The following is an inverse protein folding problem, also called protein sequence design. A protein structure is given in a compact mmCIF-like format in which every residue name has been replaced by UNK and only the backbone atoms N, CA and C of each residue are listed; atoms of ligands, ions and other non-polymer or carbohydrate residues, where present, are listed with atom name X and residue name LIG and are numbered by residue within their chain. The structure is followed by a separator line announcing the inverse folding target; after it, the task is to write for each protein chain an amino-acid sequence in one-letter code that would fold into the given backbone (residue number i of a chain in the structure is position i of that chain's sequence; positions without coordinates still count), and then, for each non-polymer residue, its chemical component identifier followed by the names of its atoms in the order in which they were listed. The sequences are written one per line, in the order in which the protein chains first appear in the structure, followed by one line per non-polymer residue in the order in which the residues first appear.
data_IF_409742193826
#
_entry.id   IF_409742193826
#
_cell.length_a   1.000
_cell.length_b   1.000
_cell.length_c   1.000
_cell.angle_alpha   90.00
_cell.angle_beta   90.00
_cell.angle_gamma   90.00
#
_symmetry.space_group_name_H-M   'P 1'
#
loop_
_entity.id
_entity.type
_entity.pdbx_description
1 polymer ?
#
# COMPACT_ATOMS: atom_id res chain seq x y z
N UNK A 1 -4.12 4.40 -30.86
CA UNK A 1 -3.60 2.96 -30.92
C UNK A 1 -4.29 2.24 -30.31
N UNK A 2 -4.76 0.69 -30.76
CA UNK A 2 -5.39 -0.41 -30.38
C UNK A 2 -4.36 -0.87 -29.59
N UNK A 3 -5.01 -1.20 -28.46
CA UNK A 3 -4.15 -1.96 -27.06
C UNK A 3 -4.20 -3.39 -27.80
N UNK A 4 -3.12 -3.96 -27.89
CA UNK A 4 -2.74 -5.28 -28.08
C UNK A 4 -3.40 -5.89 -27.19
N UNK A 5 -3.86 -6.83 -27.64
CA UNK A 5 -4.85 -7.88 -26.94
C UNK A 5 -3.69 -8.38 -25.49
N UNK A 6 -4.55 -8.43 -24.42
CA UNK A 6 -3.98 -9.42 -23.42
C UNK A 6 -3.32 -10.76 -23.44
N UNK A 7 -1.91 -10.66 -23.36
CA UNK A 7 -1.53 -12.16 -24.02
C UNK A 7 -1.69 -13.20 -22.64
N UNK A 8 -1.54 -13.81 -22.90
CA UNK A 8 -1.65 -15.39 -21.84
C UNK A 8 -0.48 -15.19 -21.22
N UNK A 9 -0.28 -15.25 -19.71
CA UNK A 9 0.65 -15.41 -18.85
C UNK A 9 0.53 -17.08 -18.59
N UNK A 10 1.66 -17.99 -18.39
CA UNK A 10 1.69 -19.27 -18.31
C UNK A 10 2.44 -19.41 -16.56
N UNK A 11 2.01 -20.26 -16.01
CA UNK A 11 2.47 -20.86 -14.50
C UNK A 11 4.40 -21.79 -14.76
N UNK A 12 4.26 -22.13 -16.38
CA UNK A 12 5.50 -22.81 -16.40
C UNK A 12 6.88 -22.15 -16.99
N UNK A 13 6.17 -20.55 -16.44
CA UNK A 13 6.98 -19.48 -17.84
C UNK A 13 8.05 -18.69 -16.38
N UNK A 14 7.18 -18.95 -15.26
CA UNK A 14 7.52 -18.38 -14.00
C UNK A 14 9.18 -18.80 -13.75
N UNK A 15 9.92 -17.19 -13.59
CA UNK A 15 11.19 -16.90 -13.09
C UNK A 15 11.21 -15.68 -12.11
N UNK A 16 12.44 -16.23 -11.17
CA UNK A 16 12.34 -15.43 -9.97
C UNK A 16 12.45 -13.67 -10.79
N UNK A 17 12.10 -12.98 -9.47
CA UNK A 17 12.12 -11.39 -10.02
C UNK A 17 13.82 -11.28 -10.28
N UNK A 18 14.75 -10.26 -11.15
CA UNK A 18 15.57 -9.84 -11.00
C UNK A 18 16.67 -9.21 -10.03
N UNK A 19 15.29 -8.56 -9.58
CA UNK A 19 15.24 -7.72 -8.40
C UNK A 19 14.17 -7.82 -7.21
N UNK A 20 15.20 -7.48 -5.96
CA UNK A 20 13.92 -7.51 -4.49
C UNK A 20 14.27 -6.03 -4.20
N UNK A 21 12.91 -6.11 -3.66
CA UNK A 21 12.74 -4.47 -2.75
C UNK A 21 12.78 -5.10 -1.13
N UNK A 22 13.55 -4.90 -0.27
CA UNK A 22 14.00 -4.65 0.73
C UNK A 22 13.02 -3.83 1.90
N UNK A 23 12.80 -3.06 1.30
CA UNK A 23 12.21 -1.90 2.18
C UNK A 23 11.72 -0.50 0.84
N UNK A 24 10.17 -0.36 1.47
CA UNK A 24 9.72 0.61 1.11
C UNK A 24 9.55 1.90 1.92
N UNK A 25 9.85 3.24 1.55
CA UNK A 25 9.27 4.34 2.52
C UNK A 25 8.53 5.31 1.56
N UNK A 26 7.02 5.45 1.60
CA UNK A 26 6.26 5.77 1.13
C UNK A 26 6.13 6.87 1.51
N UNK A 27 5.53 8.23 1.16
CA UNK A 27 4.93 9.42 1.55
C UNK A 27 3.80 10.04 0.87
N UNK A 28 2.04 10.17 1.39
CA UNK A 28 1.13 10.43 0.40
C UNK A 28 1.15 11.60 0.28
N UNK A 29 1.03 13.26 -0.20
CA UNK A 29 0.39 14.15 -0.14
C UNK A 29 -0.86 14.22 -0.42
N UNK A 30 -1.73 13.88 -0.07
CA UNK A 30 -3.04 13.60 -0.51
C UNK A 30 -3.69 15.12 -0.91
N UNK A 31 -4.62 15.21 -1.95
CA UNK A 31 -4.86 16.65 -2.00
C UNK A 31 -6.00 16.31 -3.35
N UNK A 32 -7.06 17.46 -3.27
CA UNK A 32 -8.51 17.01 -3.84
C UNK A 32 -7.91 16.90 -5.52
N UNK A 33 -7.26 17.82 -6.18
CA UNK A 33 -7.07 17.61 -7.45
C UNK A 33 -5.95 16.54 -7.78
N UNK A 34 -5.24 16.29 -7.55
CA UNK A 34 -3.67 15.74 -7.56
C UNK A 34 -3.14 15.08 -5.81
N UNK A 35 -2.73 13.91 -5.85
CA UNK A 35 -1.90 12.92 -4.92
C UNK A 35 -0.26 13.30 -5.03
N UNK A 36 0.41 13.47 -4.68
CA UNK A 36 1.87 13.44 -5.12
C UNK A 36 2.34 12.24 -3.67
N UNK A 37 3.07 11.48 -4.67
CA UNK A 37 3.50 9.85 -4.06
C UNK A 37 5.30 9.98 -3.93
N UNK A 38 5.46 10.02 -2.94
CA UNK A 38 7.37 10.36 -2.80
C UNK A 38 7.62 8.17 -2.37
N UNK A 39 8.35 7.67 -3.33
CA UNK A 39 8.72 6.09 -2.97
C UNK A 39 10.63 6.07 -2.85
N UNK A 40 10.92 6.13 -1.31
CA UNK A 40 12.27 5.66 -1.41
C UNK A 40 11.97 3.92 -1.50
N UNK A 41 13.08 3.19 -2.00
CA UNK A 41 13.13 1.99 -2.64
C UNK A 41 14.44 1.74 -1.82
N UNK A 42 14.85 0.60 -1.30
CA UNK A 42 16.02 -0.08 -1.27
C UNK A 42 15.82 -1.04 -2.45
N UNK A 43 16.38 -1.77 -3.09
CA UNK A 43 16.67 -2.19 -4.27
C UNK A 43 17.71 -3.04 -3.76
N UNK A 44 17.83 -4.33 -4.08
CA UNK A 44 19.17 -5.00 -4.38
C UNK A 44 18.95 -6.07 -5.72
N UNK A 45 19.79 -6.79 -6.56
CA UNK A 45 20.13 -7.85 -7.30
C UNK A 45 19.10 -9.35 -6.26
N UNK A 46 18.24 -10.62 -6.98
CA UNK A 46 17.70 -11.04 -6.33
C UNK A 46 19.33 -12.01 -6.67
N UNK A 47 19.41 -12.72 -4.93
CA UNK A 47 20.23 -13.90 -5.47
C UNK A 47 20.28 -15.44 -6.28
N UNK A 48 18.81 -15.64 -6.21
CA UNK A 48 18.13 -16.85 -6.99
C UNK A 48 18.18 -16.39 -8.35
N UNK A 49 17.89 -15.36 -8.53
CA UNK A 49 17.80 -15.17 -10.40
C UNK A 49 19.31 -15.35 -11.21
N UNK A 50 18.69 -16.42 -12.53
CA UNK A 50 20.18 -16.67 -12.99
C UNK A 50 20.43 -15.41 -14.23
N UNK A 51 19.71 -14.55 -13.84
CA UNK A 51 20.38 -13.54 -15.28
C UNK A 51 21.15 -12.12 -14.64
N UNK A 52 22.48 -12.41 -15.20
CA UNK A 52 23.53 -11.22 -15.11
C UNK A 52 23.31 -9.67 -15.63
N UNK A 53 23.79 -8.98 -15.33
CA UNK A 53 23.33 -7.68 -15.79
C UNK A 53 21.70 -7.07 -16.53
N UNK A 54 20.91 -7.97 -15.80
CA UNK A 54 19.79 -7.21 -16.26
C UNK A 54 19.02 -6.09 -15.71
N UNK A 55 18.12 -5.05 -16.66
CA UNK A 55 17.79 -4.24 -16.70
C UNK A 55 16.64 -4.05 -15.23
N UNK A 56 16.32 -2.93 -14.40
CA UNK A 56 15.77 -3.02 -13.49
C UNK A 56 14.20 -2.78 -13.85
N UNK A 57 13.02 -3.16 -13.89
CA UNK A 57 11.66 -3.13 -14.72
C UNK A 57 10.95 -2.82 -13.91
N UNK A 58 10.13 -1.76 -13.24
CA UNK A 58 8.94 -1.52 -12.34
C UNK A 58 7.73 -1.22 -13.20
N UNK A 59 6.34 -2.09 -12.55
CA UNK A 59 5.76 -1.80 -12.90
C UNK A 59 5.09 -0.59 -12.65
N UNK A 60 3.99 0.25 -13.82
CA UNK A 60 3.68 1.64 -13.67
C UNK A 60 2.62 1.57 -14.44
N UNK A 61 0.99 2.17 -14.14
CA UNK A 61 0.22 2.77 -15.25
C UNK A 61 -0.74 4.06 -14.94
N UNK A 62 -0.31 4.79 -15.68
CA UNK A 62 -1.26 6.32 -15.24
C UNK A 62 -0.51 6.64 -14.53
N UNK A 63 0.80 6.68 -14.45
CA UNK A 63 1.36 7.61 -13.51
C UNK A 63 2.14 8.88 -14.29
N UNK A 64 1.92 10.09 -13.72
CA UNK A 64 2.94 10.98 -13.83
C UNK A 64 4.12 11.41 -13.56
N UNK A 65 5.32 10.70 -13.60
CA UNK A 65 7.21 10.98 -13.24
C UNK A 65 7.28 12.40 -13.15
N UNK A 66 6.66 12.80 -11.83
CA UNK A 66 7.60 13.95 -11.85
C UNK A 66 9.20 14.09 -11.87
N UNK A 67 10.50 13.05 -10.57
CA UNK A 67 11.40 13.16 -10.40
C UNK A 67 11.85 11.33 -10.32
N UNK A 68 12.95 11.52 -10.61
CA UNK A 68 13.65 9.91 -10.13
C UNK A 68 15.27 10.10 -10.40
N UNK A 69 15.52 9.29 -9.39
CA UNK A 69 16.59 9.42 -8.85
C UNK A 69 17.46 8.13 -8.30
N UNK A 70 18.89 7.88 -8.38
CA UNK A 70 19.27 6.30 -8.36
C UNK A 70 20.36 7.07 -7.13
N UNK A 71 20.70 6.41 -6.28
CA UNK A 71 21.34 6.91 -4.83
C UNK A 71 21.41 8.42 -4.75
N UNK A 72 20.46 9.08 -4.61
CA UNK A 72 20.58 10.59 -4.67
C UNK A 72 20.79 11.42 -5.51
N UNK A 73 21.39 10.90 -6.86
CA UNK A 73 21.51 11.16 -8.21
C UNK A 73 20.45 11.41 -9.07
N UNK A 74 20.03 12.47 -9.77
CA UNK A 74 18.78 12.51 -10.44
C UNK A 74 19.01 11.80 -11.84
N UNK A 75 18.14 11.15 -12.12
CA UNK A 75 18.63 10.58 -13.41
C UNK A 75 17.96 11.11 -14.74
N UNK A 76 19.14 11.01 -16.08
CA UNK A 76 18.76 11.70 -17.21
C UNK A 76 17.78 11.21 -17.93
N UNK A 77 17.05 11.22 -18.48
CA UNK A 77 15.51 11.09 -19.46
C UNK A 77 16.15 10.30 -20.76
N UNK A 78 17.64 10.05 -20.70
CA UNK A 78 18.32 9.37 -21.72
C UNK A 78 18.68 7.80 -20.58
N UNK A 79 18.82 8.01 -19.28
CA UNK A 79 19.31 6.93 -18.77
C UNK A 79 18.08 5.61 -18.07
N UNK A 80 16.93 5.57 -18.42
CA UNK A 80 15.59 5.54 -18.10
C UNK A 80 14.33 5.55 -19.34
N UNK A 81 13.85 4.34 -19.65
CA UNK A 81 12.71 4.16 -20.46
C UNK A 81 11.06 4.39 -19.83
N UNK A 82 10.26 5.08 -20.03
CA UNK A 82 9.21 5.24 -19.69
C UNK A 82 7.89 4.30 -20.80
N UNK A 83 7.47 3.00 -20.61
CA UNK A 83 7.23 2.34 -21.07
C UNK A 83 5.47 2.29 -20.49
N UNK A 84 4.61 1.95 -21.70
CA UNK A 84 3.23 1.48 -21.44
C UNK A 84 3.19 1.02 -20.46
N UNK A 85 3.77 -0.20 -19.78
CA UNK A 85 3.48 -0.98 -18.64
C UNK A 85 4.79 -0.84 -17.31
N UNK A 86 5.50 0.69 -17.40
CA UNK A 86 6.66 0.25 -16.62
C UNK A 86 7.89 1.23 -16.74
N UNK A 87 8.39 1.23 -15.65
CA UNK A 87 9.45 2.34 -16.21
C UNK A 87 10.98 0.74 -16.39
N UNK A 88 11.47 1.19 -17.03
CA UNK A 88 12.97 0.82 -17.45
C UNK A 88 14.22 1.58 -17.24
N UNK A 89 15.57 0.65 -16.52
CA UNK A 89 16.51 1.30 -16.14
C UNK A 89 17.76 -0.01 -16.94
N UNK A 90 18.43 0.40 -17.80
CA UNK A 90 18.87 -0.81 -18.18
C UNK A 90 20.61 -1.14 -17.42
N UNK A 91 20.98 -0.14 -16.64
CA UNK A 91 21.92 -0.54 -15.94
C UNK A 91 21.91 0.22 -14.18
N UNK A 92 21.92 -0.70 -13.36
CA UNK A 92 21.77 -0.29 -12.25
C UNK A 92 23.10 -1.08 -11.27
N UNK A 93 23.27 -0.42 -9.93
CA UNK A 93 24.04 -1.27 -8.78
C UNK A 93 23.73 -2.50 -8.69
N UNK A 94 24.39 -3.48 -8.26
CA UNK A 94 23.93 -4.51 -7.28
C UNK A 94 23.13 -4.66 -6.04
N UNK A 95 23.32 -3.51 -5.63
CA UNK A 95 22.30 -2.36 -4.38
C UNK A 95 22.44 -1.03 -4.52
N UNK A 96 21.20 -0.48 -4.38
CA UNK A 96 21.36 1.11 -4.57
C UNK A 96 20.07 1.58 -4.23
N UNK A 97 19.68 2.63 -3.75
CA UNK A 97 18.28 3.52 -3.49
C UNK A 97 17.79 4.12 -4.69
N UNK A 98 16.53 3.63 -5.03
CA UNK A 98 15.66 4.37 -5.81
C UNK A 98 14.76 5.76 -5.39
N UNK A 99 14.80 6.40 -6.25
CA UNK A 99 13.92 7.47 -4.86
C UNK A 99 12.90 8.07 -6.79
N UNK A 100 11.91 8.44 -6.26
CA UNK A 100 10.91 8.70 -7.45
C UNK A 100 9.30 9.39 -6.78
N UNK A 101 9.20 10.64 -7.12
CA UNK A 101 7.89 11.56 -7.30
C UNK A 101 6.66 11.31 -8.67
N UNK A 102 5.73 10.70 -8.07
CA UNK A 102 4.99 10.82 -9.18
C UNK A 102 3.27 11.57 -8.76
N UNK A 103 2.66 11.64 -10.17
CA UNK A 103 1.72 12.60 -9.61
C UNK A 103 0.59 11.42 -9.71
N UNK A 104 -0.64 11.44 -9.21
CA UNK A 104 -1.65 10.41 -9.15
C UNK A 104 -3.42 11.00 -9.13
N UNK A 105 -4.43 10.88 -10.23
CA UNK A 105 -5.32 11.70 -9.64
C UNK A 105 -6.57 10.25 -9.07
N UNK A 106 -6.28 10.03 -7.82
CA UNK A 106 -7.66 9.46 -6.94
C UNK A 106 -9.14 9.65 -7.84
N UNK A 107 -9.52 10.63 -7.71
CA UNK A 107 -10.51 11.58 -8.22
C UNK A 107 -11.23 11.08 -9.15
N UNK A 108 -10.59 10.75 -10.44
CA UNK A 108 -11.27 10.21 -11.97
C UNK A 108 -10.55 9.00 -11.84
N UNK A 109 -10.49 8.05 -11.04
CA UNK A 109 -9.86 6.62 -10.94
C UNK A 109 -11.11 5.86 -10.55
N UNK A 110 -11.57 5.35 -11.69
CA UNK A 110 -13.46 5.18 -11.74
C UNK A 110 -13.03 3.72 -12.04
N UNK A 111 -11.66 3.28 -12.27
CA UNK A 111 -12.01 1.43 -12.07
C UNK A 111 -11.96 0.86 -10.75
N UNK A 112 -11.82 1.59 -9.56
CA UNK A 112 -11.74 1.42 -8.17
C UNK A 112 -10.06 0.61 -7.60
N UNK A 113 -9.14 0.82 -8.28
CA UNK A 113 -8.44 -0.20 -8.15
C UNK A 113 -6.81 1.16 -8.17
N UNK A 114 -5.37 0.63 -7.42
CA UNK A 114 -4.92 1.57 -7.04
C UNK A 114 -5.39 2.53 -6.01
N UNK A 115 -5.10 3.69 -5.79
CA UNK A 115 -5.24 4.72 -5.06
C UNK A 115 -6.84 5.60 -5.59
N UNK A 116 -8.30 5.53 -4.60
CA UNK A 116 -9.14 5.77 -6.02
C UNK A 116 -10.26 6.82 -4.47
N UNK A 117 -10.98 7.55 -4.72
CA UNK A 117 -12.30 8.25 -3.96
C UNK A 117 -13.11 6.61 -3.87
N UNK A 118 -13.63 6.96 -2.52
CA UNK A 118 -15.17 6.08 -2.54
C UNK A 118 -15.84 7.05 -1.61
N UNK A 119 -16.57 7.94 -2.15
CA UNK A 119 -17.11 9.07 -2.20
C UNK A 119 -16.46 9.91 -1.78
N UNK A 120 -16.30 10.70 -0.44
CA UNK A 120 -15.40 11.68 -0.07
C UNK A 120 -14.04 10.95 0.64
N UNK A 121 -13.92 9.98 0.36
CA UNK A 121 -12.86 9.29 1.53
C UNK A 121 -11.98 8.54 0.73
N UNK A 122 -10.54 8.27 0.73
CA UNK A 122 -9.46 8.28 -0.35
C UNK A 122 -9.69 6.41 0.32
N UNK A 123 -9.37 5.71 -0.29
CA UNK A 123 -9.30 4.46 -0.19
C UNK A 123 -8.20 3.76 -1.35
N UNK A 124 -7.91 2.16 -0.95
CA UNK A 124 -7.05 1.48 -2.07
C UNK A 124 -7.79 -0.03 -2.17
N UNK A 125 -7.28 -0.48 -3.21
CA UNK A 125 -7.37 -1.71 -3.69
C UNK A 125 -5.99 -2.34 -4.48
N UNK A 126 -5.36 -3.04 -3.64
CA UNK A 126 -3.66 -3.28 -4.52
C UNK A 126 -4.15 -4.91 -5.23
N UNK A 127 -4.90 -5.95 -4.59
CA UNK A 127 -5.01 -7.24 -5.03
C UNK A 127 -5.91 -6.63 -6.84
N UNK A 128 -5.20 -7.32 -7.46
CA UNK A 128 -4.00 -8.25 -7.96
C UNK A 128 -2.91 -7.59 -8.38
N UNK A 129 -2.99 -6.40 -8.45
CA UNK A 129 -2.09 -5.39 -9.74
C UNK A 129 -2.00 -3.92 -9.39
N UNK A 130 -2.90 -3.92 -8.73
CA UNK A 130 -3.41 -2.06 -8.25
C UNK A 130 -1.94 -1.36 -7.81
N UNK A 131 -1.32 -2.15 -7.35
CA UNK A 131 -0.07 -1.10 -6.49
C UNK A 131 0.35 -0.33 -7.52
N UNK A 132 1.09 -0.43 -8.71
CA UNK A 132 1.41 0.04 -9.91
C UNK A 132 0.96 1.03 -10.47
N UNK A 133 -0.77 1.29 -10.16
CA UNK A 133 -1.38 2.63 -10.20
C UNK A 133 -1.05 3.69 -9.07
N UNK A 134 -0.42 3.21 -8.35
CA UNK A 134 0.23 4.39 -7.22
C UNK A 134 1.84 4.74 -7.77
N UNK A 135 2.50 4.07 -7.54
CA UNK A 135 4.16 4.58 -8.31
C UNK A 135 4.75 3.42 -8.80
N UNK A 136 6.29 3.67 -8.87
CA UNK A 136 6.91 2.55 -9.81
C UNK A 136 6.87 1.69 -8.54
N UNK A 137 6.72 0.11 -9.20
CA UNK A 137 6.98 -0.59 -7.92
C UNK A 137 7.04 -2.32 -9.09
N UNK A 138 8.11 -3.05 -8.40
CA UNK A 138 8.49 -4.42 -8.85
C UNK A 138 6.74 -5.44 -7.95
N UNK A 139 5.81 -4.68 -8.42
CA UNK A 139 4.22 -5.19 -8.47
C UNK A 139 3.89 -6.82 -8.46
N UNK A 140 4.87 -7.29 -7.82
CA UNK A 140 4.91 -8.72 -7.75
C UNK A 140 4.41 -9.48 -6.72
N UNK A 141 3.86 -10.68 -5.94
CA UNK A 141 3.72 -11.71 -4.95
C UNK A 141 4.79 -11.89 -4.17
N UNK A 142 5.76 -12.37 -5.53
CA UNK A 142 7.28 -12.65 -4.65
C UNK A 142 8.51 -11.94 -4.14
N UNK A 143 7.47 -10.64 -4.23
CA UNK A 143 8.52 -9.30 -3.77
C UNK A 143 8.02 -8.88 -2.41
N UNK A 144 8.78 -9.39 -1.47
CA UNK A 144 7.86 -9.57 -0.08
C UNK A 144 8.84 -7.84 0.54
N UNK A 145 8.09 -7.12 0.88
CA UNK A 145 8.80 -5.23 1.06
C UNK A 145 8.36 -5.23 2.39
N UNK A 146 8.83 -4.61 3.32
CA UNK A 146 8.86 -3.63 4.49
C UNK A 146 8.42 -2.24 4.17
N UNK A 147 7.16 -1.58 5.02
CA UNK A 147 6.70 -0.78 4.25
C UNK A 147 6.53 0.19 5.42
N UNK A 148 7.30 1.17 5.47
CA UNK A 148 7.11 2.60 6.21
C UNK A 148 6.33 3.48 5.38
N UNK A 149 4.75 3.91 6.13
CA UNK A 149 3.84 4.82 5.46
C UNK A 149 3.57 5.87 5.99
N UNK A 150 3.86 7.45 5.25
CA UNK A 150 3.79 8.45 5.60
C UNK A 150 2.34 8.65 4.50
N UNK A 151 1.45 9.60 5.90
CA UNK A 151 0.21 10.05 5.46
C UNK A 151 0.16 11.97 5.52
N UNK A 152 -0.06 12.51 4.44
CA UNK A 152 0.09 14.02 4.38
C UNK A 152 -1.43 14.48 4.05
N UNK A 153 -2.27 14.86 4.81
CA UNK A 153 -3.51 15.39 4.71
C UNK A 153 -4.29 16.46 4.64
N UNK A 154 -5.16 16.75 4.54
CA UNK A 154 -5.91 17.96 5.07
C UNK A 154 -6.57 17.52 5.79
N UNK A 155 -6.83 18.43 7.60
CA UNK A 155 -6.92 17.67 9.03
C UNK A 155 -8.21 17.88 8.89
N UNK A 156 -9.21 18.84 8.41
CA UNK A 156 -10.53 18.85 8.21
C UNK A 156 -11.83 18.08 7.20
N UNK A 157 -10.89 17.53 6.31
CA UNK A 157 -11.49 16.90 5.67
C UNK A 157 -11.31 15.39 6.11
N UNK A 158 -9.82 15.07 6.10
CA UNK A 158 -9.49 14.03 6.13
C UNK A 158 -9.17 13.50 7.65
N UNK A 159 -9.56 13.80 8.77
CA UNK A 159 -9.26 13.88 10.26
C UNK A 159 -8.66 12.39 10.40
N UNK A 160 -8.86 11.30 10.02
CA UNK A 160 -8.20 9.88 9.93
C UNK A 160 -7.49 9.46 9.00
N UNK A 161 -6.01 9.05 9.12
CA UNK A 161 -5.46 8.55 7.83
C UNK A 161 -4.56 7.17 8.70
N UNK A 162 -5.04 6.12 8.10
CA UNK A 162 -4.33 4.94 8.39
C UNK A 162 -3.82 4.18 7.04
N UNK A 163 -2.93 3.49 7.73
CA UNK A 163 -1.91 2.30 6.82
C UNK A 163 -1.74 1.05 7.56
N UNK A 164 -1.04 0.00 6.92
CA UNK A 164 -0.80 -1.06 7.49
C UNK A 164 0.28 -1.21 8.76
N UNK A 165 0.07 -1.95 9.14
CA UNK A 165 1.00 -1.87 10.77
C UNK A 165 0.85 -1.03 12.05
N UNK A 166 1.93 -0.32 12.65
CA UNK A 166 1.79 0.23 13.68
C UNK A 166 1.59 1.87 13.92
N UNK A 167 1.09 2.36 14.65
CA UNK A 167 0.97 3.48 14.04
C UNK A 167 2.83 4.58 14.86
N UNK A 168 3.73 4.98 13.70
CA UNK A 168 4.64 5.79 14.78
C UNK A 168 5.19 6.97 14.66
N UNK A 169 3.96 7.50 14.16
CA UNK A 169 4.15 8.83 14.55
C UNK A 169 2.66 10.01 14.30
N UNK A 170 2.66 10.50 14.82
CA UNK A 170 1.13 11.55 14.08
C UNK A 170 2.15 13.05 14.64
N UNK A 171 1.74 14.26 13.69
CA UNK A 171 1.90 15.68 13.77
C UNK A 171 1.02 16.20 13.18
N UNK A 172 0.81 17.49 13.64
CA UNK A 172 0.40 18.92 12.88
C UNK A 172 1.26 19.12 11.57
N UNK A 173 0.91 19.66 10.58
CA UNK A 173 2.22 20.10 9.35
C UNK A 173 1.41 21.45 9.12
N UNK A 174 1.29 22.42 9.66
CA UNK A 174 0.99 23.62 9.27
C UNK A 174 0.10 24.00 8.21
N UNK A 175 -0.39 24.71 7.81
CA UNK A 175 -1.66 25.82 7.25
C UNK A 175 -2.37 24.41 7.20
N UNK A 176 -3.29 23.93 8.14
CA UNK A 176 -4.53 23.01 8.82
C UNK A 176 -4.19 21.43 8.33
N UNK A 177 -2.99 21.02 7.46
CA UNK A 177 -2.46 20.10 7.72
C UNK A 177 -2.01 19.38 8.74
N UNK A 178 -2.07 17.69 8.39
CA UNK A 178 -1.80 17.15 9.69
C UNK A 178 -0.75 15.71 8.68
N UNK A 179 -0.13 14.71 9.49
CA UNK A 179 0.64 13.88 9.48
C UNK A 179 0.47 13.08 10.12
N UNK A 180 0.49 11.71 9.47
CA UNK A 180 0.37 10.37 10.28
C UNK A 180 1.56 9.46 9.93
N UNK A 181 2.68 8.68 9.98
CA UNK A 181 3.81 7.74 10.32
C UNK A 181 2.98 6.75 10.20
N UNK A 182 2.79 5.17 9.62
CA UNK A 182 3.02 3.81 9.68
C UNK A 182 3.75 3.20 9.26
N UNK A 183 4.41 2.19 10.58
CA UNK A 183 5.32 1.09 9.90
C UNK A 183 4.69 -0.42 10.30
N UNK A 184 4.83 -1.09 9.63
CA UNK A 184 4.78 -2.54 9.39
C UNK A 184 6.02 -3.70 9.31
N UNK A 185 6.23 -3.84 10.75
CA UNK A 185 7.54 -4.98 10.67
C UNK A 185 7.73 -6.02 9.80
N UNK A 186 6.27 -6.19 8.91
CA UNK A 186 6.24 -7.46 8.64
C UNK A 186 6.74 -7.24 6.98
N UNK A 187 7.41 -7.90 6.01
CA UNK A 187 7.68 -7.91 4.55
C UNK A 187 6.41 -8.38 3.98
N UNK A 188 6.06 -7.82 3.07
CA UNK A 188 4.47 -8.11 2.61
C UNK A 188 4.48 -8.16 1.05
N UNK A 189 3.91 -8.65 0.25
CA UNK A 189 3.81 -8.27 -0.80
C UNK A 189 3.17 -7.05 -1.24
N UNK A 190 3.14 -6.05 -2.57
CA UNK A 190 2.71 -4.62 -2.63
C UNK A 190 1.23 -4.79 -2.93
N UNK A 191 0.52 -6.08 -2.99
CA UNK A 191 -0.97 -6.53 -3.09
C UNK A 191 -1.78 -6.40 -1.63
N UNK A 192 -1.11 -6.64 -0.66
CA UNK A 192 -1.35 -6.26 1.05
C UNK A 192 -1.27 -4.61 1.28
N UNK A 193 -0.68 -4.09 0.38
CA UNK A 193 -0.66 -2.66 0.84
C UNK A 193 -2.31 -1.71 1.32
N UNK A 194 -2.39 -1.28 2.05
CA UNK A 194 -3.30 -0.09 2.18
C UNK A 194 -3.16 1.29 2.67
N UNK A 195 -4.34 2.01 2.48
CA UNK A 195 -4.41 3.41 1.96
C UNK A 195 -5.51 3.79 2.09
N UNK A 196 -6.05 4.57 3.61
CA UNK A 196 -7.60 4.36 4.10
C UNK A 196 -7.38 6.57 4.59
N UNK A 197 -7.98 7.63 4.32
CA UNK A 197 -8.23 9.18 4.17
C UNK A 197 -9.58 9.13 4.37
N UNK A 198 -10.17 9.94 5.68
CA UNK A 198 -11.66 10.21 5.72
C UNK A 198 -11.93 10.89 6.80
N UNK A 199 -13.32 11.15 7.09
CA UNK A 199 -13.95 11.58 8.03
C UNK A 199 -14.90 10.56 8.55
N UNK A 200 -13.93 9.51 9.37
CA UNK A 200 -14.64 8.18 10.02
C UNK A 200 -14.44 8.64 11.45
N UNK A 201 -15.19 7.95 11.54
CA UNK A 201 -15.71 7.59 13.26
C UNK A 201 -15.55 5.92 13.90
N UNK A 202 -15.20 5.03 14.90
CA UNK A 202 -14.31 4.42 15.19
C UNK A 202 -15.39 3.46 16.46
N UNK A 203 -15.68 2.29 16.73
CA UNK A 203 -15.52 1.63 18.05
C UNK A 203 -14.07 1.14 18.14
N UNK A 204 -14.11 0.96 19.39
CA UNK A 204 -12.88 0.27 20.00
C UNK A 204 -13.10 -0.73 20.91
N UNK A 205 -12.72 -1.90 20.76
CA UNK A 205 -12.37 -2.59 21.87
C UNK A 205 -10.85 -3.70 22.06
N UNK A 206 -10.54 -4.30 22.94
CA UNK A 206 -9.45 -5.19 23.02
C UNK A 206 -9.79 -6.77 23.09
N UNK A 207 -8.87 -7.27 22.78
CA UNK A 207 -8.76 -8.70 22.51
C UNK A 207 -6.87 -9.22 23.22
N UNK A 208 -7.49 -9.76 23.98
CA UNK A 208 -6.34 -10.90 24.52
C UNK A 208 -5.73 -12.36 24.16
N UNK A 209 -5.04 -12.53 23.26
CA UNK A 209 -4.45 -13.64 22.88
C UNK A 209 -4.23 -14.69 24.15
N UNK A 210 -3.73 -15.92 23.17
CA UNK A 210 -3.60 -17.12 24.57
C UNK A 210 -2.18 -17.18 25.16
N UNK A 211 -1.13 -16.12 24.81
CA UNK A 211 0.28 -15.69 25.58
C UNK A 211 0.06 -14.48 26.37
N UNK A 212 -1.10 -13.80 26.36
CA UNK A 212 -1.42 -12.63 27.08
C UNK A 212 -0.78 -11.60 26.35
N UNK A 213 -0.77 -11.19 25.10
CA UNK A 213 -0.57 -9.85 24.34
C UNK A 213 -2.04 -9.51 24.22
N UNK A 214 -2.13 -8.19 24.60
CA UNK A 214 -3.27 -7.07 24.13
C UNK A 214 -3.26 -6.91 22.61
N UNK A 215 -4.78 -6.97 21.44
CA UNK A 215 -4.43 -6.82 20.49
C UNK A 215 -6.18 -5.68 20.67
N UNK A 216 -5.27 -4.09 19.80
CA UNK A 216 -6.57 -2.79 20.03
C UNK A 216 -7.00 -3.77 18.98
N UNK A 217 -8.66 -3.51 18.91
CA UNK A 217 -9.36 -3.71 17.54
C UNK A 217 -10.41 -2.32 17.23
N UNK A 218 -9.93 -2.32 16.08
CA UNK A 218 -10.97 -0.56 15.90
C UNK A 218 -11.61 -1.15 14.19
N UNK A 219 -13.14 -0.88 14.35
CA UNK A 219 -13.77 -0.72 13.28
C UNK A 219 -14.01 0.81 12.99
N UNK A 220 -13.54 1.15 11.79
CA UNK A 220 -13.87 2.86 11.24
C UNK A 220 -15.07 2.66 10.49
N UNK A 221 -16.09 3.51 10.16
CA UNK A 221 -17.40 3.79 9.04
C UNK A 221 -17.50 5.49 9.20
N UNK A 222 -18.01 5.13 8.19
CA UNK A 222 -18.83 6.90 8.34
C UNK A 222 -19.60 6.91 9.56
N UNK A 223 -19.94 8.80 9.06
CA UNK A 223 -20.62 8.36 11.11
C UNK A 223 -21.84 8.13 10.83
N UNK A 224 -22.82 8.12 10.08
CA UNK A 224 -23.74 7.55 10.17
C UNK A 224 -24.24 6.07 10.50
N UNK A 225 -22.96 5.35 10.38
CA UNK A 225 -22.89 3.93 10.46
C UNK A 225 -22.24 3.28 11.89
N UNK A 226 -21.86 4.30 12.83
CA UNK A 226 -21.25 3.88 13.72
C UNK A 226 -21.80 3.19 14.42
N UNK A 227 -23.51 3.11 14.48
CA UNK A 227 -24.35 2.53 15.47
C UNK A 227 -24.46 0.87 14.84
N UNK A 228 -23.83 0.53 14.03
CA UNK A 228 -23.83 -0.95 12.92
C UNK A 228 -22.99 -1.37 13.33
N UNK A 229 -21.91 -1.27 14.08
CA UNK A 229 -20.36 -1.73 14.01
C UNK A 229 -20.51 -3.60 15.02
N UNK A 230 -21.40 -3.08 15.98
CA UNK A 230 -21.42 -4.26 17.20
C UNK A 230 -21.49 -5.64 16.38
N UNK A 231 -22.05 -6.15 15.74
CA UNK A 231 -21.85 -7.50 14.95
C UNK A 231 -20.78 -8.05 14.56
N UNK A 232 -19.75 -7.23 13.91
CA UNK A 232 -18.64 -6.70 13.55
C UNK A 232 -17.66 -7.55 14.41
N UNK A 233 -17.33 -6.39 14.65
CA UNK A 233 -16.41 -6.38 16.50
C UNK A 233 -16.55 -8.14 17.20
N UNK A 234 -18.01 -8.55 17.57
CA UNK A 234 -18.34 -9.40 18.42
C UNK A 234 -17.18 -11.00 16.86
N UNK A 235 -17.26 -10.62 15.61
CA UNK A 235 -17.35 -11.58 14.82
C UNK A 235 -15.72 -11.87 14.27
N UNK A 236 -15.12 -10.56 14.68
CA UNK A 236 -13.56 -10.49 14.56
C UNK A 236 -12.98 -11.03 16.06
N UNK A 237 -13.42 -10.91 17.42
CA UNK A 237 -13.33 -11.44 18.53
C UNK A 237 -13.53 -13.30 18.36
N UNK A 238 -14.88 -13.41 18.10
CA UNK A 238 -14.60 -14.79 17.70
C UNK A 238 -13.77 -15.30 16.50
N UNK A 239 -13.61 -14.85 15.60
CA UNK A 239 -12.34 -15.27 14.43
C UNK A 239 -10.95 -15.13 15.45
N UNK A 240 -10.59 -14.63 15.85
CA UNK A 240 -9.43 -14.71 16.68
C UNK A 240 -9.07 -15.72 17.88
N UNK A 241 -10.40 -15.77 18.36
CA UNK A 241 -9.60 -16.94 19.22
C UNK A 241 -10.55 -18.24 18.84
N UNK A 242 -11.43 -18.56 17.50
CA UNK A 242 -11.42 -19.49 17.09
C UNK A 242 -9.37 -20.25 16.43
N UNK A 243 -9.08 -19.07 15.64
CA UNK A 243 -8.26 -19.61 14.81
C UNK A 243 -6.99 -19.86 16.39
N UNK A 244 -6.91 -19.07 17.21
CA UNK A 244 -6.20 -19.63 18.40
C UNK A 244 -6.41 -21.06 19.00
N UNK A 245 -7.65 -21.38 19.09
CA UNK A 245 -8.10 -23.02 19.47
C UNK A 245 -8.20 -23.92 18.56
N UNK A 246 -8.27 -23.29 17.40
CA UNK A 246 -8.13 -24.36 15.72
C UNK A 246 -6.80 -25.35 15.62
N UNK A 247 -6.05 -23.65 15.59
CA UNK A 247 -4.62 -23.52 14.60
C UNK A 247 -3.98 -23.27 15.78
N UNK A 248 -3.58 -22.50 16.78
CA UNK A 248 -2.77 -22.25 17.35
C UNK A 248 -1.80 -20.80 16.94
N UNK A 249 -2.66 -20.54 16.07
CA UNK A 249 -2.19 -18.88 15.52
C UNK A 249 -3.25 -17.86 16.38
N UNK A 250 -1.81 -16.62 16.78
CA UNK A 250 -2.24 -15.55 17.51
C UNK A 250 -1.91 -14.44 16.55
N UNK A 251 -2.33 -13.38 16.74
CA UNK A 251 -2.53 -12.12 15.96
C UNK A 251 -0.96 -11.31 16.64
N UNK A 252 -0.66 -11.23 15.32
CA UNK A 252 1.26 -10.68 15.59
C UNK A 252 1.60 -9.22 15.17
N UNK A 253 0.23 -8.03 14.70
CA UNK A 253 -0.01 -6.92 15.29
C UNK A 253 0.03 -6.36 16.69
N UNK A 254 0.48 -5.04 16.61
CA UNK A 254 -0.32 -4.56 18.33
C UNK A 254 -2.09 -4.02 18.01
N UNK A 255 -2.60 -3.87 16.93
CA UNK A 255 -3.38 -3.12 16.17
C UNK A 255 -4.43 -3.78 15.15
N UNK A 256 -5.67 -4.16 15.14
CA UNK A 256 -6.44 -4.84 14.07
C UNK A 256 -7.27 -3.78 13.50
N UNK A 257 -7.31 -3.51 12.48
CA UNK A 257 -8.17 -2.34 12.04
C UNK A 257 -8.82 -3.02 10.59
N UNK A 258 -10.60 -2.52 10.99
CA UNK A 258 -11.10 -2.71 9.74
C UNK A 258 -11.88 -1.27 9.04
N UNK A 259 -11.93 -0.82 7.91
CA UNK A 259 -12.74 0.15 7.27
C UNK A 259 -13.90 -0.29 6.60
N UNK A 260 -15.13 -0.25 7.09
CA UNK A 260 -16.26 -0.40 6.07
C UNK A 260 -16.32 0.91 5.00
N UNK A 261 -16.27 0.67 3.87
CA UNK A 261 -16.68 1.43 2.75
C UNK A 261 -18.03 1.04 1.94
N UNK A 262 -18.61 2.37 1.27
CA UNK A 262 -19.86 2.02 0.61
C UNK A 262 -19.12 2.28 -1.06
N UNK A 263 -18.34 2.12 -1.48
CA UNK A 263 -17.92 2.03 -3.15
C UNK A 263 -16.33 1.11 -2.50
N UNK A 264 -17.20 -0.42 -2.78
CA UNK A 264 -15.88 -1.22 -3.10
C UNK A 264 -15.94 -2.71 -4.41
N UNK A 265 -15.04 -2.92 -5.15
CA UNK A 265 -15.19 -3.79 -6.13
C UNK A 265 -15.29 -5.22 -5.51
N UNK A 266 -14.81 -5.70 -4.43
CA UNK A 266 -14.32 -6.62 -3.83
C UNK A 266 -15.08 -6.92 -2.83
N UNK A 267 -15.53 -7.98 -2.04
CA UNK A 267 -16.51 -7.84 -0.71
C UNK A 267 -15.88 -7.43 0.50
N UNK A 268 -14.82 -8.05 0.59
CA UNK A 268 -13.62 -7.09 1.59
C UNK A 268 -12.30 -7.60 1.19
N UNK A 269 -11.19 -7.22 1.97
CA UNK A 269 -9.91 -7.35 1.46
C UNK A 269 -8.96 -7.38 2.50
N UNK A 270 -7.54 -8.74 2.61
CA UNK A 270 -6.93 -8.92 4.06
C UNK A 270 -5.87 -7.86 4.13
N UNK A 271 -5.86 -6.74 3.69
CA UNK A 271 -4.26 -6.27 3.94
C UNK A 271 -3.99 -6.26 5.15
N UNK A 272 -2.86 -6.53 5.19
CA UNK A 272 -2.28 -6.76 6.28
C UNK A 272 -2.69 -5.83 7.80
N UNK A 273 -3.65 -6.02 8.66
CA UNK A 273 -3.97 -4.84 9.61
C UNK A 273 -4.53 -4.07 9.71
N UNK A 274 -4.79 -3.94 8.54
CA UNK A 274 -6.04 -2.72 8.22
C UNK A 274 -6.91 -2.94 7.04
N UNK A 275 -7.61 -4.04 7.07
CA UNK A 275 -8.77 -4.60 6.06
C UNK A 275 -9.95 -3.42 5.56
N UNK A 276 -10.41 -3.54 4.32
CA UNK A 276 -11.15 -2.46 3.86
C UNK A 276 -12.59 -3.50 3.25
#
# INVERSE_FOLDING_TARGET
MLRDAPKAIYLKDYIPPEYLIDKADLRFDLQDERTLVFARLEIRRNPVSAQTGAALFLHGEGLELRSLSLDGEPLQAEQYTVEMQGLRIDRVPESFVLESEVGIKPQENTALEGLYKSGAMFCTQCEAEGFRKITWFIDRPDVMTRFTTTIVADKANYPTLLSNGNLHAMQEVGEGRHQVVWDDPFPKPSYLFALVAGNLKHIEERYTTASGKEILLRIYVEPENIGKCDHAMQSLKHAMAWDERKYGREYDLDIYMIVAVAAFNMGAMENKGLNI
#
